data_IF_655696773063
#
_entry.id   IF_655696773063
#
_cell.length_a   1.000
_cell.length_b   1.000
_cell.length_c   1.000
_cell.angle_alpha   90.00
_cell.angle_beta   90.00
_cell.angle_gamma   90.00
#
_symmetry.space_group_name_H-M   'P 1'
#
loop_
_entity.id
_entity.type
_entity.pdbx_description
1 polymer ?
#
# COMPACT_ATOMS: atom_id res chain seq x y z
N UNK A 1 6.61 -18.93 8.95
CA UNK A 1 5.70 -20.15 7.92
C UNK A 1 6.67 -20.00 6.82
N UNK A 2 7.39 -20.67 6.00
CA UNK A 2 7.71 -20.96 4.61
C UNK A 2 6.02 -20.82 3.96
N UNK A 3 5.96 -19.75 2.94
CA UNK A 3 5.16 -19.37 1.58
C UNK A 3 4.85 -20.62 1.18
N UNK A 4 3.64 -21.15 0.66
CA UNK A 4 3.05 -22.01 0.26
C UNK A 4 1.86 -21.90 -0.99
N UNK A 5 2.66 -21.43 -2.05
CA UNK A 5 1.91 -21.02 -3.27
C UNK A 5 0.07 -21.57 -3.81
N UNK A 6 -0.19 -23.03 -3.26
CA UNK A 6 -1.18 -23.12 -3.66
C UNK A 6 -2.16 -23.04 -2.55
N UNK A 7 -1.84 -23.07 -1.26
CA UNK A 7 -2.87 -22.97 0.07
C UNK A 7 -2.95 -21.63 0.40
N UNK A 8 -2.15 -20.80 0.54
CA UNK A 8 -2.03 -19.48 0.36
C UNK A 8 -3.36 -18.72 -0.90
N UNK A 9 -2.97 -19.19 -1.92
CA UNK A 9 -3.75 -18.56 -3.28
C UNK A 9 -5.41 -18.88 -2.99
N UNK A 10 -5.79 -20.10 -2.47
CA UNK A 10 -6.90 -20.67 -2.10
C UNK A 10 -7.38 -20.09 -0.89
N UNK A 11 -7.29 -19.52 0.10
CA UNK A 11 -7.45 -18.69 0.93
C UNK A 11 -7.62 -17.61 0.77
N UNK A 12 -6.81 -17.21 -0.29
CA UNK A 12 -7.09 -15.59 -0.77
C UNK A 12 -8.15 -15.68 -1.78
N UNK A 13 -9.11 -16.35 -2.34
CA UNK A 13 -9.96 -16.77 -3.23
C UNK A 13 -11.09 -16.71 -2.46
N UNK A 14 -10.91 -17.52 -1.53
CA UNK A 14 -12.33 -17.36 -0.02
C UNK A 14 -12.26 -16.39 0.57
N UNK A 15 -11.50 -15.37 0.80
CA UNK A 15 -11.44 -14.39 1.71
C UNK A 15 -12.19 -12.95 0.11
N UNK A 16 -12.17 -13.24 -0.94
CA UNK A 16 -12.49 -12.53 -1.89
C UNK A 16 -13.92 -11.96 -1.65
N UNK A 17 -14.41 -13.63 -1.85
CA UNK A 17 -16.11 -14.05 -1.31
C UNK A 17 -16.92 -12.98 -0.68
N UNK A 18 -16.08 -13.17 0.78
CA UNK A 18 -16.37 -13.06 2.23
C UNK A 18 -16.75 -11.33 2.41
N UNK A 19 -15.46 -10.78 1.34
CA UNK A 19 -15.23 -9.01 1.40
C UNK A 19 -15.91 -8.38 0.52
N UNK A 20 -16.62 -9.12 -0.69
CA UNK A 20 -17.15 -8.09 -1.78
C UNK A 20 -18.68 -7.84 -1.43
N UNK A 21 -19.08 -7.89 -0.31
CA UNK A 21 -20.29 -7.73 0.50
C UNK A 21 -20.07 -6.44 1.75
N UNK A 22 -18.93 -5.73 1.75
CA UNK A 22 -18.49 -5.24 2.82
C UNK A 22 -17.53 -3.96 2.04
N UNK A 23 -16.63 -4.29 1.02
CA UNK A 23 -15.67 -3.51 1.03
C UNK A 23 -14.85 -3.94 -0.15
N UNK A 24 -14.70 -3.41 -1.32
CA UNK A 24 -14.79 -4.06 -2.68
C UNK A 24 -13.17 -4.19 -2.92
N UNK A 25 -12.40 -3.08 -2.08
CA UNK A 25 -10.94 -2.18 -1.92
C UNK A 25 -10.89 -2.24 -3.35
N UNK A 26 -12.13 -1.95 -4.58
CA UNK A 26 -11.34 -1.34 -5.62
C UNK A 26 -12.54 -0.19 -6.07
N UNK A 27 -12.50 0.03 -7.63
CA UNK A 27 -13.62 1.14 -8.08
C UNK A 27 -12.85 1.45 -9.49
N UNK A 28 -14.43 0.82 -10.47
CA UNK A 28 -14.23 0.67 -11.47
C UNK A 28 -14.02 2.23 -12.30
N UNK A 29 -13.01 2.68 -13.00
CA UNK A 29 -12.93 3.52 -13.98
C UNK A 29 -12.80 3.68 -15.42
N UNK A 30 -12.99 2.40 -15.40
CA UNK A 30 -13.30 2.12 -17.88
C UNK A 30 -13.89 0.61 -17.62
N UNK A 31 -13.85 0.15 -18.72
CA UNK A 31 -13.64 -1.26 -19.21
C UNK A 31 -12.83 -2.00 -19.55
N UNK A 32 -11.45 -1.32 -19.04
CA UNK A 32 -10.37 -2.30 -18.26
C UNK A 32 -9.36 -1.98 -17.58
N UNK A 33 -10.46 -0.59 -16.82
CA UNK A 33 -9.54 0.06 -15.45
C UNK A 33 -9.84 0.65 -14.46
N UNK A 34 -9.35 -0.32 -13.36
CA UNK A 34 -9.58 -0.39 -11.99
C UNK A 34 -8.71 0.21 -11.06
N UNK A 35 -9.07 1.27 -10.19
CA UNK A 35 -8.65 1.82 -9.43
C UNK A 35 -8.51 0.74 -8.04
N UNK A 36 -7.12 0.45 -7.76
CA UNK A 36 -7.30 -0.51 -6.69
C UNK A 36 -6.82 0.46 -5.47
N UNK A 37 -7.27 -0.53 -4.46
CA UNK A 37 -7.53 0.78 -2.97
C UNK A 37 -7.01 -0.04 -2.14
N UNK A 38 -5.57 0.11 -0.92
CA UNK A 38 -6.37 -0.81 -0.12
C UNK A 38 -6.84 -0.08 1.78
N UNK A 39 -7.58 0.85 0.97
CA UNK A 39 -7.88 1.35 2.71
C UNK A 39 -6.55 2.05 3.86
N UNK A 40 -6.98 2.25 5.01
CA UNK A 40 -5.97 2.31 6.22
C UNK A 40 -5.53 1.05 6.86
N UNK A 41 -4.13 0.22 6.44
CA UNK A 41 -3.27 -1.07 6.68
C UNK A 41 -2.10 -0.58 7.29
N UNK A 42 -1.77 -1.70 7.96
CA UNK A 42 -0.41 -1.60 8.55
C UNK A 42 0.25 -1.94 7.17
N UNK A 43 1.47 -1.40 7.03
CA UNK A 43 2.61 -1.54 5.57
C UNK A 43 2.52 -3.16 5.32
N UNK A 44 2.94 -3.84 6.43
CA UNK A 44 3.56 -4.78 6.24
C UNK A 44 2.41 -6.11 5.81
N UNK A 45 1.26 -5.48 5.41
CA UNK A 45 -0.06 -6.51 4.92
C UNK A 45 -0.01 -5.31 3.89
N UNK A 46 0.50 -4.81 2.91
CA UNK A 46 0.11 -4.25 1.86
C UNK A 46 -0.06 -5.11 0.81
N UNK A 47 1.09 -6.29 0.62
CA UNK A 47 1.02 -7.21 -0.49
C UNK A 47 0.25 -8.22 -0.68
N UNK A 48 -0.15 -8.24 0.27
CA UNK A 48 -1.76 -9.60 0.50
C UNK A 48 -2.78 -8.56 0.00
N UNK A 49 -3.26 -7.92 0.68
CA UNK A 49 -4.55 -6.64 0.05
C UNK A 49 -4.34 -6.06 -0.72
N UNK A 50 -3.15 -6.00 -1.99
CA UNK A 50 -3.54 -5.48 -2.96
C UNK A 50 -3.19 -6.65 -4.22
N UNK A 51 -2.61 -7.71 -3.26
CA UNK A 51 -2.97 -8.98 -4.64
C UNK A 51 -4.36 -9.43 -4.99
N UNK A 52 -5.33 -9.63 -3.47
CA UNK A 52 -6.35 -9.50 -3.00
C UNK A 52 -7.65 -8.63 -3.88
N UNK A 53 -7.02 -7.44 -3.71
CA UNK A 53 -7.81 -6.31 -4.67
C UNK A 53 -8.13 -6.61 -5.87
N UNK A 54 -6.89 -7.31 -6.42
CA UNK A 54 -6.30 -7.26 -8.16
C UNK A 54 -7.14 -8.53 -8.67
N UNK A 55 -7.11 -9.63 -7.71
CA UNK A 55 -8.16 -10.96 -7.84
C UNK A 55 -9.48 -10.31 -8.06
N UNK A 56 -10.09 -9.93 -7.25
CA UNK A 56 -11.64 -9.48 -6.93
C UNK A 56 -11.81 -8.48 -8.22
N UNK A 57 -10.86 -7.69 -8.86
CA UNK A 57 -11.41 -6.95 -9.25
C UNK A 57 -11.17 -7.35 -11.02
N UNK A 58 -10.12 -8.09 -11.19
CA UNK A 58 -9.36 -8.89 -12.88
C UNK A 58 -9.55 -10.32 -12.98
N UNK A 59 -10.34 -11.13 -12.12
CA UNK A 59 -9.86 -12.84 -12.08
C UNK A 59 -10.94 -13.06 -13.43
N UNK A 60 -12.10 -12.78 -13.90
CA UNK A 60 -12.76 -13.03 -14.78
C UNK A 60 -12.50 -12.17 -15.76
N UNK A 61 -11.58 -11.25 -16.43
CA UNK A 61 -11.09 -11.18 -17.77
C UNK A 61 -9.64 -10.82 -17.70
N UNK A 62 -8.62 -11.05 -17.13
CA UNK A 62 -7.67 -11.53 -16.67
C UNK A 62 -6.73 -12.86 -16.46
N UNK A 63 -6.13 -13.53 -16.91
CA UNK A 63 -5.38 -15.00 -16.39
C UNK A 63 -4.26 -14.53 -15.54
N UNK A 64 -4.91 -15.86 -14.48
CA UNK A 64 -4.24 -15.67 -12.99
C UNK A 64 -2.83 -15.59 -12.75
N UNK A 65 -1.97 -16.10 -14.13
CA UNK A 65 -0.52 -15.86 -13.79
C UNK A 65 -0.14 -14.67 -13.94
N UNK A 66 -0.73 -13.99 -15.36
CA UNK A 66 -0.49 -12.76 -15.58
C UNK A 66 -0.92 -11.77 -14.48
N UNK A 67 -2.08 -11.63 -13.35
CA UNK A 67 -2.32 -10.90 -12.01
C UNK A 67 -1.01 -11.31 -11.41
N UNK A 68 -0.65 -12.22 -11.06
CA UNK A 68 0.13 -12.87 -9.70
C UNK A 68 1.27 -12.50 -10.71
N UNK A 69 2.01 -12.46 -11.59
CA UNK A 69 3.06 -11.85 -12.10
C UNK A 69 3.11 -10.45 -11.96
N UNK A 70 2.49 -9.64 -12.40
CA UNK A 70 2.38 -8.00 -12.83
C UNK A 70 2.20 -7.38 -11.06
N UNK A 71 1.76 -7.90 -10.19
CA UNK A 71 1.24 -7.45 -8.72
C UNK A 71 2.33 -8.27 -8.44
N UNK A 72 3.55 -8.99 -8.16
CA UNK A 72 4.33 -9.18 -7.60
C UNK A 72 5.21 -7.70 -8.11
N UNK A 73 5.47 -7.69 -9.25
CA UNK A 73 6.47 -6.57 -9.83
C UNK A 73 5.90 -5.21 -9.13
N UNK A 74 4.50 -5.06 -8.93
CA UNK A 74 4.01 -3.76 -8.68
C UNK A 74 4.40 -3.72 -6.84
N UNK A 75 3.85 -4.84 -6.70
CA UNK A 75 4.75 -4.68 -5.06
C UNK A 75 5.72 -4.74 -4.78
N UNK A 76 6.84 -4.98 -5.64
CA UNK A 76 8.21 -4.79 -5.11
C UNK A 76 8.80 -3.43 -5.25
N UNK A 77 7.99 -2.76 -6.53
CA UNK A 77 8.23 -1.24 -6.49
C UNK A 77 7.48 -0.41 -5.47
N UNK A 78 6.50 -0.73 -4.80
CA UNK A 78 5.74 -0.60 -3.97
C UNK A 78 6.54 -0.37 -2.36
N UNK A 79 7.76 -1.59 -2.43
CA UNK A 79 7.91 -2.01 -1.49
C UNK A 79 9.48 -0.87 -0.79
N UNK A 80 10.18 -0.64 -2.30
CA UNK A 80 11.38 -0.28 -2.87
C UNK A 80 10.93 1.70 -2.14
N UNK A 81 9.69 1.90 -2.77
CA UNK A 81 9.61 3.44 -2.86
C UNK A 81 9.02 3.84 -1.10
N UNK A 82 8.46 3.00 -0.23
CA UNK A 82 7.95 2.79 1.24
C UNK A 82 9.42 2.80 2.36
N UNK A 83 10.40 1.79 1.56
CA UNK A 83 11.68 1.71 1.72
C UNK A 83 12.52 3.46 1.56
N UNK A 84 12.48 3.99 0.49
CA UNK A 84 12.82 5.28 0.33
C UNK A 84 12.26 6.68 0.79
N UNK A 85 11.00 6.23 1.15
CA UNK A 85 10.61 7.00 2.51
C UNK A 85 10.65 6.55 4.42
N UNK A 86 11.45 5.95 4.48
CA UNK A 86 11.27 5.40 5.34
C UNK A 86 10.14 4.88 6.38
N UNK A 87 9.11 4.41 5.53
CA UNK A 87 8.22 3.82 6.21
C UNK A 87 8.48 2.91 7.10
N UNK A 88 8.01 2.50 8.20
CA UNK A 88 8.33 1.41 9.19
C UNK A 88 6.93 0.04 8.74
N UNK A 89 7.64 -1.19 8.73
CA UNK A 89 6.56 -1.78 8.45
C UNK A 89 5.58 -2.06 9.48
N UNK A 90 5.62 -1.40 10.56
CA UNK A 90 4.16 -1.53 11.50
C UNK A 90 3.63 0.04 11.36
N UNK A 91 4.62 0.72 10.42
CA UNK A 91 3.12 1.92 10.27
C UNK A 91 1.83 1.84 9.32
N UNK A 92 0.84 3.02 9.76
CA UNK A 92 -0.68 2.88 8.99
C UNK A 92 -0.11 3.62 7.40
N UNK A 93 -0.20 2.94 6.87
CA UNK A 93 -0.24 3.22 5.06
C UNK A 93 -1.70 3.09 4.78
N UNK A 94 -1.56 3.81 3.77
CA UNK A 94 -3.20 4.29 3.01
C UNK A 94 -2.53 3.98 1.32
N UNK A 95 -2.50 3.09 0.41
CA UNK A 95 -2.05 3.32 -1.11
C UNK A 95 -3.40 3.38 -2.43
N UNK A 96 -3.02 3.73 -3.11
CA UNK A 96 -3.93 3.25 -4.01
C UNK A 96 -3.38 3.49 -5.31
N UNK A 97 -3.86 3.01 -6.61
CA UNK A 97 -3.45 2.86 -7.81
C UNK A 97 -3.83 2.40 -8.98
N UNK A 98 -4.22 3.00 -9.91
CA UNK A 98 -5.00 2.95 -11.13
C UNK A 98 -3.82 1.83 -11.85
N UNK A 99 -4.96 0.90 -12.17
CA UNK A 99 -4.48 -0.60 -12.94
C UNK A 99 -5.34 -0.38 -14.47
N UNK A 100 -4.27 -0.90 -15.46
CA UNK A 100 -5.25 -0.79 -16.94
C UNK A 100 -4.80 -2.26 -17.37
N UNK A 101 -5.79 -3.21 -18.03
CA UNK A 101 -5.42 -4.19 -18.68
C UNK A 101 -5.26 -4.06 -20.25
N UNK A 102 -3.71 -4.42 -20.55
CA UNK A 102 -3.52 -4.35 -22.02
C UNK A 102 -3.69 -6.02 -22.62
N UNK A 103 -4.64 -5.70 -23.41
CA UNK A 103 -5.15 -7.32 -23.91
C UNK A 103 -3.81 -7.66 -24.75
N UNK A 104 -3.51 -6.64 -25.79
CA UNK A 104 -2.51 -6.85 -26.89
C UNK A 104 -0.94 -7.34 -26.26
N UNK A 105 -0.68 -6.74 -25.12
CA UNK A 105 0.56 -7.13 -24.70
C UNK A 105 0.25 -8.67 -23.24
N UNK A 106 -0.53 -8.19 -22.91
CA UNK A 106 -1.23 -9.91 -22.37
C UNK A 106 -0.36 -9.01 -20.76
N UNK A 107 -0.81 -7.86 -20.41
CA UNK A 107 -0.32 -7.26 -19.23
C UNK A 107 -0.52 -5.79 -18.49
N UNK A 108 -0.73 -6.18 -17.15
CA UNK A 108 -1.94 -5.10 -16.78
C UNK A 108 -0.24 -3.83 -16.44
N UNK A 109 -1.04 -2.48 -16.63
CA UNK A 109 -0.02 -1.54 -16.65
C UNK A 109 -0.63 -0.61 -15.05
N UNK A 110 0.30 -0.10 -14.73
CA UNK A 110 -0.06 0.83 -13.12
C UNK A 110 0.36 2.61 -13.57
N UNK A 111 -0.43 2.96 -12.92
CA UNK A 111 -0.22 4.67 -13.27
C UNK A 111 -1.22 4.95 -11.74
N UNK A 112 -0.42 6.64 -11.39
CA UNK A 112 -1.10 7.55 -10.20
C UNK A 112 -0.95 6.45 -8.79
N UNK A 113 -0.05 5.90 -9.21
CA UNK A 113 0.44 5.33 -7.68
C UNK A 113 0.88 6.35 -6.33
N UNK A 114 -0.04 5.65 -5.60
CA UNK A 114 0.15 6.70 -4.09
C UNK A 114 0.16 6.27 -2.84
N UNK A 115 1.39 6.63 -2.25
CA UNK A 115 1.59 5.48 -1.02
C UNK A 115 1.34 7.26 0.10
N UNK A 116 0.60 6.86 1.16
CA UNK A 116 -0.02 7.65 2.00
C UNK A 116 0.98 7.14 3.31
N UNK A 117 1.48 8.09 4.08
CA UNK A 117 1.81 7.31 5.41
C UNK A 117 0.70 8.06 6.28
N UNK A 118 0.41 7.22 7.23
CA UNK A 118 -0.60 8.29 8.35
C UNK A 118 -0.26 7.81 9.82
N UNK A 119 -0.56 8.79 10.60
CA UNK A 119 0.54 9.01 11.78
C UNK A 119 -0.84 8.86 12.85
N UNK A 120 -0.92 8.01 13.79
CA UNK A 120 -1.68 8.23 15.63
C UNK A 120 -1.28 9.28 15.94
N UNK A 121 -2.50 9.72 17.06
CA UNK A 121 -1.50 11.14 17.56
C UNK A 121 -0.93 10.90 18.75
N UNK A 122 -0.47 9.59 19.21
CA UNK A 122 0.61 9.25 19.93
C UNK A 122 2.14 9.17 18.85
N UNK A 123 1.73 9.32 17.97
CA UNK A 123 3.20 9.28 16.89
C UNK A 123 3.25 11.03 16.84
N UNK A 124 2.41 11.62 16.62
CA UNK A 124 2.02 12.90 16.36
C UNK A 124 3.17 13.92 17.44
N UNK A 125 2.10 13.52 18.62
CA UNK A 125 2.75 13.98 20.18
C UNK A 125 3.80 13.96 20.18
N UNK A 126 4.55 12.70 20.27
CA UNK A 126 5.74 12.25 20.15
C UNK A 126 6.57 12.91 19.40
N UNK A 127 6.59 12.91 18.19
CA UNK A 127 7.49 14.22 17.10
C UNK A 127 7.62 15.56 17.25
N UNK A 128 6.56 15.87 18.18
CA UNK A 128 6.26 17.34 18.11
C UNK A 128 6.78 17.26 19.88
N UNK A 129 6.96 17.08 20.48
CA UNK A 129 7.78 17.13 21.88
C UNK A 129 8.84 16.99 21.62
N UNK A 130 9.91 16.27 20.79
CA UNK A 130 10.73 15.86 20.19
C UNK A 130 11.41 17.25 19.89
N UNK A 131 11.10 17.33 18.73
CA UNK A 131 11.07 18.71 17.78
C UNK A 131 10.74 19.78 18.50
N UNK A 132 10.13 20.26 19.44
CA UNK A 132 9.73 21.39 20.39
C UNK A 132 11.18 21.69 21.22
N UNK A 133 11.48 20.32 22.03
CA UNK A 133 12.55 20.24 23.03
C UNK A 133 14.03 20.52 22.31
N UNK A 134 14.19 20.07 21.33
CA UNK A 134 15.76 20.30 20.48
C UNK A 134 15.80 21.42 19.76
N UNK A 135 14.38 22.50 19.18
CA UNK A 135 14.06 24.16 19.11
C UNK A 135 14.56 25.09 20.37
N UNK A 136 13.81 24.37 21.78
CA UNK A 136 13.84 25.43 22.88
C UNK A 136 15.93 25.18 23.46
N UNK A 137 16.13 24.04 23.54
CA UNK A 137 17.84 24.03 23.47
C UNK A 137 18.88 24.84 22.58
N UNK A 138 18.22 24.41 20.84
CA UNK A 138 18.94 25.64 20.21
C UNK A 138 18.55 26.66 20.58
N UNK A 139 17.57 27.42 20.75
CA UNK A 139 17.14 28.56 21.52
C UNK A 139 18.06 29.39 22.72
N UNK A 140 18.18 28.54 23.76
CA UNK A 140 19.00 28.60 24.87
C UNK A 140 20.60 28.44 24.24
N UNK A 141 21.31 27.67 23.68
CA UNK A 141 22.62 27.95 23.23
C UNK A 141 22.88 29.24 22.39
N UNK A 142 21.87 29.67 21.33
CA UNK A 142 21.58 31.20 21.08
C UNK A 142 22.08 32.20 22.08
N UNK A 143 20.82 32.22 22.64
CA UNK A 143 20.84 33.14 23.96
C UNK A 143 22.23 33.23 24.65
N UNK A 144 22.84 32.37 25.17
CA UNK A 144 23.86 31.95 25.61
C UNK A 144 25.28 32.26 25.38
N UNK A 145 25.00 32.83 23.64
CA UNK A 145 25.97 33.29 22.84
C UNK A 145 25.90 34.98 22.38
N UNK A 146 24.67 35.24 22.83
CA UNK A 146 24.35 36.79 22.50
C UNK A 146 24.28 37.44 23.43
N UNK A 147 23.69 36.94 24.35
CA UNK A 147 23.68 37.26 25.96
C UNK A 147 24.69 37.53 26.69
#
# INVERSE_FOLDING_TARGET
>A
MSWKPSEDVERDKERVVEYEKLYSGFTVQGPLTVELRTGIIVAARFADKLRRAAFAAFSKTVPEDVILRDIAELNKSIYDEMTRKNIDKLALVRISVVVSYDQKNNKLNFSNMKIERLYTEDEVDKIVREKCGELEQKLERIKSIVG
#
